data_IF_549286144348
#
_entry.id   IF_549286144348
#
_cell.length_a   1.000
_cell.length_b   1.000
_cell.length_c   1.000
_cell.angle_alpha   90.00
_cell.angle_beta   90.00
_cell.angle_gamma   90.00
#
_symmetry.space_group_name_H-M   'P 1'
#
loop_
_entity.id
_entity.type
_entity.pdbx_description
1 polymer ?
#
# COMPACT_ATOMS: atom_id res chain seq x y z
N UNK A 1 -5.27 -3.69 14.45
CA UNK A 1 -5.51 -3.67 13.62
C UNK A 1 -5.88 -5.01 12.79
N UNK A 2 -6.46 -4.74 11.45
CA UNK A 2 -6.75 -6.29 10.59
C UNK A 2 -5.86 -6.93 10.15
N UNK A 3 -4.82 -6.25 9.53
CA UNK A 3 -3.98 -6.75 8.50
C UNK A 3 -2.24 -6.30 8.88
N UNK A 4 -1.35 -6.87 8.42
CA UNK A 4 -0.17 -6.32 8.40
C UNK A 4 0.31 -6.07 6.40
N UNK A 5 0.92 -4.69 6.57
CA UNK A 5 1.36 -4.88 5.31
C UNK A 5 3.36 -4.75 5.40
N UNK A 6 3.75 -5.75 4.26
CA UNK A 6 4.83 -6.51 4.18
C UNK A 6 5.19 -5.99 2.97
N UNK A 7 6.09 -4.89 2.57
CA UNK A 7 6.47 -4.40 1.30
C UNK A 7 7.05 -5.70 0.43
N UNK A 8 7.00 -5.50 -1.02
CA UNK A 8 7.82 -6.67 -1.63
C UNK A 8 9.18 -6.82 -1.99
N UNK A 9 9.80 -5.69 -1.44
CA UNK A 9 11.22 -5.48 -2.17
C UNK A 9 11.56 -4.56 -0.76
N UNK A 10 13.02 -4.40 -0.57
CA UNK A 10 13.69 -3.46 0.25
C UNK A 10 13.55 -2.06 -0.36
N UNK A 11 13.19 -1.41 -1.55
CA UNK A 11 12.71 -0.30 -2.18
C UNK A 11 11.53 0.69 -1.17
N UNK A 12 11.22 0.29 -0.59
CA UNK A 12 9.74 1.13 0.05
C UNK A 12 10.86 2.76 0.71
N UNK A 13 11.20 2.09 1.71
CA UNK A 13 11.65 2.58 2.54
C UNK A 13 12.16 3.90 2.19
N UNK A 14 13.25 3.64 1.14
CA UNK A 14 13.97 4.94 0.19
C UNK A 14 13.16 5.27 -0.54
N UNK A 15 12.56 5.27 -1.23
CA UNK A 15 11.09 5.80 -2.03
C UNK A 15 10.04 6.60 -0.96
N UNK A 16 9.86 5.98 0.08
CA UNK A 16 9.21 6.70 0.75
C UNK A 16 10.19 8.15 1.40
N UNK A 17 11.06 7.96 2.08
CA UNK A 17 11.56 9.11 2.50
C UNK A 17 12.28 10.09 1.21
N UNK A 18 12.22 9.80 -0.02
CA UNK A 18 12.77 10.98 -1.12
C UNK A 18 11.03 11.56 -1.30
N UNK A 19 9.91 11.43 -0.98
CA UNK A 19 8.91 11.89 -1.19
C UNK A 19 8.35 12.84 -0.66
N UNK A 20 7.80 14.09 -0.79
CA UNK A 20 6.83 14.79 -0.42
C UNK A 20 6.37 14.91 0.68
N UNK A 21 6.25 15.88 1.91
CA UNK A 21 5.58 15.42 3.02
C UNK A 21 3.93 14.96 2.44
N UNK A 22 3.47 15.66 1.59
CA UNK A 22 2.17 15.77 1.04
C UNK A 22 1.69 14.62 0.32
N UNK A 23 2.48 13.52 -0.09
CA UNK A 23 2.93 12.52 -0.77
C UNK A 23 2.89 11.26 0.47
N UNK A 24 4.02 11.65 1.63
CA UNK A 24 3.87 10.20 2.52
C UNK A 24 2.32 10.89 3.41
N UNK A 25 1.96 11.50 3.24
CA UNK A 25 0.84 11.91 4.17
C UNK A 25 -0.25 10.54 3.57
N UNK A 26 -0.52 11.00 2.15
CA UNK A 26 -1.31 10.34 1.33
C UNK A 26 -0.79 8.54 1.66
N UNK A 27 0.54 8.54 1.52
CA UNK A 27 0.57 7.10 1.65
C UNK A 27 0.40 6.15 2.66
N UNK A 28 0.48 7.01 4.18
CA UNK A 28 0.12 6.74 5.72
C UNK A 28 -1.27 6.42 5.50
N UNK A 29 -1.95 7.33 5.08
CA UNK A 29 -3.24 7.39 4.37
C UNK A 29 -3.56 6.03 3.92
N UNK A 30 -3.55 5.83 3.27
CA UNK A 30 -4.06 4.23 2.36
C UNK A 30 -3.54 3.40 2.85
N UNK A 31 -2.06 3.06 3.91
CA UNK A 31 -1.62 2.19 4.46
C UNK A 31 -2.57 1.98 5.35
N UNK A 32 -3.31 2.61 6.64
CA UNK A 32 -4.33 2.76 7.38
C UNK A 32 -5.42 2.08 7.00
N UNK A 33 -5.97 2.54 5.82
CA UNK A 33 -7.50 2.02 5.20
C UNK A 33 -6.79 0.95 5.13
N UNK A 34 -5.83 -0.06 4.44
CA UNK A 34 -5.64 -1.20 3.92
C UNK A 34 -5.33 -2.37 5.68
N UNK A 35 -4.50 -1.10 6.85
CA UNK A 35 -4.34 -2.22 8.14
C UNK A 35 -5.74 -2.11 8.64
N UNK A 36 -6.58 -0.93 8.85
CA UNK A 36 -7.85 -1.02 9.45
C UNK A 36 -9.26 -1.43 9.12
N UNK A 37 -9.30 -0.85 7.91
CA UNK A 37 -10.64 -1.10 7.23
C UNK A 37 -10.82 -2.75 6.55
N UNK A 38 -12.01 -3.33 6.92
CA UNK A 38 -11.99 -4.67 6.78
C UNK A 38 -12.47 -4.54 5.13
N UNK A 39 -12.95 -3.84 4.69
CA UNK A 39 -13.35 -3.79 3.07
C UNK A 39 -12.27 -2.33 2.50
N UNK A 40 -11.60 -3.00 1.45
CA UNK A 40 -10.85 -1.88 1.12
C UNK A 40 -11.28 -1.76 -0.62
N UNK A 41 -11.66 -0.46 -0.74
CA UNK A 41 -11.94 -0.65 -2.44
C UNK A 41 -10.97 -0.86 -3.15
N UNK A 42 -11.02 -1.20 -4.17
CA UNK A 42 -10.03 -1.70 -5.66
C UNK A 42 -9.27 -0.37 -5.83
N UNK A 43 -9.62 0.35 -5.82
CA UNK A 43 -8.78 1.93 -5.95
C UNK A 43 -7.58 2.22 -5.40
N UNK A 44 -7.48 1.37 -3.84
CA UNK A 44 -6.32 1.34 -2.95
C UNK A 44 -5.79 0.18 -3.11
N UNK A 45 -6.68 -0.69 -3.66
CA UNK A 45 -5.78 -2.20 -2.91
C UNK A 45 -6.16 -3.47 -3.99
N UNK A 46 -5.25 -3.95 -5.04
CA UNK A 46 -5.61 -4.56 -5.91
C UNK A 46 -4.45 -6.13 -5.70
N UNK A 47 -5.17 -7.19 -5.75
CA UNK A 47 -4.62 -8.49 -5.80
C UNK A 47 -4.29 -8.81 -7.09
N UNK A 48 -2.67 -9.22 -7.14
CA UNK A 48 -2.31 -8.82 -8.61
C UNK A 48 -2.35 -10.74 -8.92
N UNK A 49 -2.88 -11.27 -10.23
CA UNK A 49 -3.36 -12.34 -10.64
C UNK A 49 -2.01 -13.18 -11.30
N UNK A 50 -1.50 -14.44 -10.90
CA UNK A 50 -0.83 -15.10 -11.38
C UNK A 50 0.43 -14.47 -10.28
N UNK A 51 0.02 -14.97 -8.94
CA UNK A 51 1.33 -13.86 -8.01
C UNK A 51 1.02 -15.29 -6.56
N UNK A 52 2.02 -15.23 -6.05
CA UNK A 52 1.66 -15.88 -5.12
C UNK A 52 1.49 -14.92 -3.54
N UNK A 53 0.09 -14.13 -3.97
CA UNK A 53 -0.20 -13.60 -2.69
C UNK A 53 0.21 -11.98 -2.65
N UNK A 54 1.16 -11.51 -3.81
CA UNK A 54 1.18 -10.37 -4.23
C UNK A 54 0.08 -8.95 -4.61
N UNK A 55 0.14 -7.81 -3.74
CA UNK A 55 -1.29 -7.42 -3.44
C UNK A 55 -0.11 -5.70 -4.26
N UNK A 56 -1.13 -5.01 -4.71
CA UNK A 56 -0.70 -3.55 -5.35
C UNK A 56 -1.21 -2.41 -4.21
N UNK A 57 -0.61 -1.73 -3.90
CA UNK A 57 -1.27 -0.66 -3.05
C UNK A 57 -1.02 0.57 -4.00
N UNK A 58 -2.94 1.14 -4.21
CA UNK A 58 -2.55 2.45 -5.02
C UNK A 58 -2.70 3.46 -4.50
N UNK A 59 -1.49 4.59 -4.66
CA UNK A 59 -2.31 6.00 -4.37
C UNK A 59 -1.95 6.88 -5.46
N UNK A 60 -2.84 7.32 -5.40
CA UNK A 60 -3.58 8.90 -6.80
C UNK A 60 -3.19 9.90 -5.99
N UNK A 61 -2.74 10.66 -6.57
CA UNK A 61 -1.90 12.41 -6.01
C UNK A 61 -2.37 13.26 -7.40
N UNK A 62 -2.30 14.28 -6.94
CA UNK A 62 -3.11 15.31 -8.20
C UNK A 62 -1.84 14.78 -9.52
N UNK A 63 -0.70 14.64 -9.02
CA UNK A 63 0.41 14.41 -10.10
C UNK A 63 1.30 13.10 -10.44
N UNK A 64 0.61 12.14 -9.23
CA UNK A 64 1.38 10.64 -9.11
C UNK A 64 0.51 9.62 -9.23
N UNK A 65 0.67 8.84 -10.06
CA UNK A 65 0.25 7.25 -9.33
C UNK A 65 1.00 6.59 -8.94
N UNK A 66 1.06 6.38 -7.64
CA UNK A 66 2.23 5.34 -7.48
C UNK A 66 1.42 4.10 -6.61
N UNK A 67 2.21 2.71 -7.11
CA UNK A 67 1.71 1.76 -6.96
C UNK A 67 3.18 0.64 -5.64
N UNK A 68 2.57 0.06 -5.20
CA UNK A 68 3.56 -0.62 -4.21
C UNK A 68 3.34 -1.88 -4.13
N UNK A 69 4.00 -2.65 -4.46
CA UNK A 69 3.72 -4.16 -3.95
C UNK A 69 4.12 -4.40 -3.22
N UNK A 70 3.24 -5.61 -2.51
CA UNK A 70 3.56 -6.01 -1.16
C UNK A 70 2.66 -7.30 -0.49
N UNK A 71 2.94 -8.14 0.02
CA UNK A 71 2.04 -9.01 0.98
C UNK A 71 1.38 -8.35 2.19
N UNK A 72 0.31 -8.97 2.25
CA UNK A 72 -1.01 -8.96 2.99
C UNK A 72 -0.74 -9.54 4.79
N UNK A 73 -0.80 -9.76 5.90
CA UNK A 73 -0.71 -10.29 6.60
C UNK A 73 -1.93 -10.62 7.84
N UNK A 74 -2.77 -11.45 7.87
CA UNK A 74 -3.50 -11.46 9.08
C UNK A 74 -3.12 -11.28 10.31
N UNK A 75 -4.11 -10.41 10.87
CA UNK A 75 -3.45 -10.36 12.16
C UNK A 75 -5.13 -10.25 13.15
N UNK A 76 -4.70 -11.39 13.78
CA UNK A 76 -6.07 -12.11 15.03
C UNK A 76 -5.89 -11.57 15.96
#
# INVERSE_FOLDING_TARGET
MIRGIIAYKNHFVDFYKSQEFKVQEKIEYVFDLVRFEEQVPKKFLKYLENTDGIYEIRIITTFKNIRILCFLTKKS
#
